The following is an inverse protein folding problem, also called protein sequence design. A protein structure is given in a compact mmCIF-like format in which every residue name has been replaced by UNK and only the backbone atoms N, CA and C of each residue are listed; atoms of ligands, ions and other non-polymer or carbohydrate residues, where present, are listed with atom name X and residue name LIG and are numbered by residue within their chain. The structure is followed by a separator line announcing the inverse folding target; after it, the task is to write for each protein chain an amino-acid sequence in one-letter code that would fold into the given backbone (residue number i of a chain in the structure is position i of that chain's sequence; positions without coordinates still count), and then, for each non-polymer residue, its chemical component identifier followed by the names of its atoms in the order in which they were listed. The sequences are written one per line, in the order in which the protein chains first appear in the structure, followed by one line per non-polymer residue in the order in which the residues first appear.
data_IF_553556454207
#
_entry.id   IF_553556454207
#
_cell.length_a   1.000
_cell.length_b   1.000
_cell.length_c   1.000
_cell.angle_alpha   90.00
_cell.angle_beta   90.00
_cell.angle_gamma   90.00
#
_symmetry.space_group_name_H-M   'P 1'
#
loop_
_entity.id
_entity.type
_entity.pdbx_description
1 polymer ?
#
# COMPACT_ATOMS: atom_id res chain seq x y z
N UNK A 1 -5.29 -9.65 4.84
CA UNK A 1 -6.10 -8.60 4.16
C UNK A 1 -6.09 -8.50 2.50
N UNK A 2 -4.00 -8.63 2.03
CA UNK A 2 -4.92 -8.25 0.43
C UNK A 2 -4.90 -9.49 -0.34
N UNK A 3 -4.73 -10.55 0.14
CA UNK A 3 -5.85 -11.66 -0.09
C UNK A 3 -7.16 -11.83 -0.12
N UNK A 4 -7.64 -11.43 0.69
CA UNK A 4 -9.00 -10.97 1.16
C UNK A 4 -9.53 -9.96 0.38
N UNK A 5 -8.99 -9.17 -0.58
CA UNK A 5 -9.12 -8.13 -1.53
C UNK A 5 -8.86 -8.28 -2.86
N UNK A 6 -8.01 -10.16 -3.18
CA UNK A 6 -8.11 -10.65 -4.39
C UNK A 6 -9.12 -11.29 -4.52
N UNK A 7 -9.50 -12.07 -3.65
CA UNK A 7 -10.79 -13.36 -3.35
C UNK A 7 -12.24 -13.14 -3.59
N UNK A 8 -12.26 -11.07 -3.37
CA UNK A 8 -13.85 -11.01 -2.66
C UNK A 8 -13.68 -9.92 -3.91
N UNK A 9 -12.72 -8.96 -4.35
CA UNK A 9 -12.98 -7.73 -5.07
C UNK A 9 -11.70 -7.48 -5.87
N UNK A 10 -11.72 -8.64 -6.86
CA UNK A 10 -10.33 -9.02 -7.34
C UNK A 10 -10.87 -7.18 -8.96
N UNK A 11 -12.58 -7.40 -8.73
CA UNK A 11 -12.83 -6.49 -10.07
C UNK A 11 -13.02 -5.31 -9.66
N UNK A 12 -13.59 -4.88 -8.63
CA UNK A 12 -13.31 -3.56 -7.46
C UNK A 12 -12.62 -2.41 -7.31
N UNK A 13 -13.12 -1.44 -7.26
CA UNK A 13 -11.83 -0.44 -6.64
C UNK A 13 -12.44 -0.15 -5.18
N UNK A 14 -11.79 -0.56 -4.47
CA UNK A 14 -11.74 -0.64 -3.06
C UNK A 14 -11.30 0.85 -2.26
N UNK A 15 -11.92 1.81 -1.55
CA UNK A 15 -10.78 2.51 -0.35
C UNK A 15 -10.83 1.94 0.47
N UNK A 16 -9.71 2.07 1.33
CA UNK A 16 -9.81 1.28 2.43
C UNK A 16 -8.90 3.08 3.46
N UNK A 17 -9.29 3.19 4.44
CA UNK A 17 -9.00 4.28 5.52
C UNK A 17 -8.76 3.79 6.83
N UNK A 18 -7.61 4.07 6.91
CA UNK A 18 -6.50 3.27 8.18
C UNK A 18 -5.59 4.55 8.90
N UNK A 19 -4.68 4.05 10.01
CA UNK A 19 -3.82 5.12 10.32
C UNK A 19 -2.02 4.07 9.49
N UNK A 20 -0.72 5.22 9.58
CA UNK A 20 -0.17 5.07 9.08
C UNK A 20 0.80 3.84 9.40
N UNK A 21 0.42 3.30 10.04
CA UNK A 21 1.40 1.97 10.64
C UNK A 21 1.04 0.90 9.21
N UNK A 22 -0.68 0.60 9.50
CA UNK A 22 -1.02 -0.26 8.61
C UNK A 22 -1.17 -0.07 7.21
N UNK A 23 -0.94 1.41 6.58
CA UNK A 23 -0.62 1.21 5.07
C UNK A 23 0.82 1.46 5.00
N UNK A 24 1.86 2.16 6.07
CA UNK A 24 3.08 1.18 6.09
C UNK A 24 3.08 -0.24 5.59
N UNK A 25 2.83 -1.28 6.47
CA UNK A 25 2.67 -2.56 6.56
C UNK A 25 2.47 -3.07 5.16
N UNK A 26 1.21 -2.49 5.35
CA UNK A 26 0.54 -3.05 3.12
C UNK A 26 1.32 -2.53 2.13
N UNK A 27 2.51 -1.07 2.43
CA UNK A 27 3.25 -0.80 1.18
C UNK A 27 4.11 -1.20 1.06
N UNK A 28 4.84 -2.03 2.38
CA UNK A 28 6.13 -2.80 2.93
C UNK A 28 5.51 -4.09 2.05
N UNK A 29 4.82 -4.51 2.08
CA UNK A 29 4.75 -6.39 1.35
C UNK A 29 4.68 -5.91 0.37
N UNK A 30 3.79 -4.44 -0.51
CA UNK A 30 3.43 -4.63 -2.44
C UNK A 30 4.97 -4.45 -2.70
N UNK A 31 5.74 -3.61 -1.75
CA UNK A 31 7.18 -3.77 -2.59
C UNK A 31 7.71 -4.71 -2.54
N UNK A 32 7.78 -5.58 -1.03
CA UNK A 32 9.18 -7.25 -1.01
C UNK A 32 8.51 -8.03 -1.33
N UNK A 33 6.82 -7.59 -1.54
CA UNK A 33 6.95 -9.12 -2.16
C UNK A 33 6.28 -10.44 -1.23
N UNK A 34 6.34 -11.65 -1.09
CA UNK A 34 6.12 -12.86 -0.15
C UNK A 34 7.86 -13.33 0.53
N UNK A 35 8.56 -13.02 -0.57
CA UNK A 35 10.01 -13.21 -0.26
C UNK A 35 10.99 -12.43 0.14
N UNK A 36 10.69 -11.86 1.77
CA UNK A 36 11.44 -11.45 2.43
C UNK A 36 12.19 -11.00 3.94
N UNK A 37 13.20 -10.92 4.26
CA UNK A 37 13.91 -10.99 5.47
C UNK A 37 12.79 -10.07 6.57
N UNK A 38 12.93 -9.97 7.18
CA UNK A 38 12.76 -8.89 8.92
C UNK A 38 13.21 -7.79 9.27
N UNK A 39 14.40 -8.07 8.44
CA UNK A 39 14.88 -6.86 8.69
C UNK A 39 14.92 -5.38 7.67
N UNK A 40 15.10 -6.74 6.25
CA UNK A 40 14.49 -5.43 4.75
C UNK A 40 13.14 -5.07 4.89
N UNK A 41 12.29 -5.71 5.97
CA UNK A 41 11.01 -4.91 6.63
C UNK A 41 10.84 -4.32 6.97
N UNK A 42 11.40 -4.47 8.05
CA UNK A 42 11.44 -3.12 8.91
C UNK A 42 11.77 -1.99 8.49
N UNK A 43 13.34 -2.17 7.83
CA UNK A 43 14.09 -0.80 7.51
C UNK A 43 12.90 0.12 6.43
N UNK A 44 12.08 -1.25 5.39
CA UNK A 44 11.26 -0.76 4.50
C UNK A 44 10.12 0.10 5.62
N UNK A 45 9.24 -0.38 6.18
CA UNK A 45 8.00 0.28 7.27
C UNK A 45 8.46 1.61 8.01
N UNK A 46 9.96 1.11 8.98
CA UNK A 46 10.17 2.71 9.21
C UNK A 46 10.88 3.47 8.22
N UNK A 47 11.13 3.05 6.93
CA UNK A 47 11.71 4.09 6.24
C UNK A 47 10.52 5.23 5.43
N UNK A 48 9.36 4.67 5.39
CA UNK A 48 8.08 5.09 4.78
C UNK A 48 7.52 6.14 5.63
N UNK A 49 7.63 7.37 4.79
CA UNK A 49 6.60 8.71 5.55
C UNK A 49 5.44 8.60 5.23
N UNK A 50 4.36 8.73 6.06
CA UNK A 50 3.44 8.99 5.73
C UNK A 50 2.72 10.08 6.80
N UNK A 51 1.78 10.88 6.16
CA UNK A 51 1.13 11.79 6.60
C UNK A 51 -0.21 12.06 6.83
N UNK A 52 -0.90 12.49 7.27
CA UNK A 52 -2.88 12.71 7.77
C UNK A 52 -3.20 12.97 6.12
N UNK A 53 -4.03 12.36 5.95
CA UNK A 53 -4.73 12.72 4.61
C UNK A 53 -4.08 12.54 3.59
N UNK A 54 -3.16 11.90 3.33
CA UNK A 54 -2.12 11.43 2.35
C UNK A 54 -2.79 9.87 1.41
N UNK A 55 -2.63 10.26 0.07
CA UNK A 55 -3.72 9.26 -1.07
C UNK A 55 -2.20 8.36 -0.90
N UNK A 56 -2.56 6.78 -0.61
CA UNK A 56 -2.10 5.49 -1.38
C UNK A 56 -2.88 4.95 -2.48
N UNK A 57 -2.45 4.36 -3.77
CA UNK A 57 -2.94 3.81 -4.33
C UNK A 57 -2.33 2.24 -4.71
N UNK A 58 -2.87 0.99 -4.90
CA UNK A 58 -2.00 0.02 -5.54
C UNK A 58 -3.06 -0.67 -6.06
N UNK A 59 -2.52 -1.20 -7.11
CA UNK A 59 -3.63 -1.97 -8.38
C UNK A 59 -2.35 -3.68 -8.09
N UNK A 60 -3.47 -4.42 -8.54
CA UNK A 60 -3.07 -6.06 -8.58
C UNK A 60 -2.93 -6.32 -9.55
N UNK A 61 -2.08 -6.69 -10.32
CA UNK A 61 -1.75 -7.78 -11.69
C UNK A 61 -1.80 -9.00 -11.75
N UNK A 62 -3.14 -9.39 -12.12
CA UNK A 62 -3.19 -10.89 -11.77
C UNK A 62 -2.33 -11.43 -12.73
N UNK A 63 -2.27 -11.34 -13.92
CA UNK A 63 -1.23 -11.72 -14.57
C UNK A 63 -0.29 -12.18 -14.02
N UNK A 64 0.46 -11.39 -13.16
CA UNK A 64 1.56 -11.85 -12.54
C UNK A 64 2.00 -11.80 -11.30
N UNK A 65 0.14 -12.17 -10.35
CA UNK A 65 0.25 -12.15 -9.63
C UNK A 65 0.84 -11.48 -8.62
N UNK A 66 1.33 -9.97 -8.62
CA UNK A 66 1.41 -9.07 -7.84
C UNK A 66 0.84 -7.86 -7.75
N UNK A 67 1.10 -7.05 -6.73
CA UNK A 67 0.87 -5.87 -6.24
C UNK A 67 1.59 -4.46 -6.88
N UNK A 68 1.16 -3.59 -7.31
CA UNK A 68 2.21 -2.58 -8.15
C UNK A 68 1.36 -1.01 -6.87
N UNK A 69 2.54 -0.62 -6.27
CA UNK A 69 2.37 0.75 -5.82
C UNK A 69 1.82 1.71 -6.97
N UNK A 70 1.35 2.88 -7.68
CA UNK A 70 1.08 3.61 -7.98
C UNK A 70 0.92 4.30 -8.13
N UNK A 71 0.49 5.21 -6.51
CA UNK A 71 1.09 6.36 -5.73
C UNK A 71 0.79 6.26 -4.54
N UNK A 72 1.93 7.04 -3.91
CA UNK A 72 2.09 6.82 -2.51
C UNK A 72 2.22 8.49 -1.59
N UNK A 73 1.74 8.29 -0.83
CA UNK A 73 1.29 9.32 0.21
C UNK A 73 1.09 10.79 -0.78
N UNK A 74 0.33 11.08 -1.58
CA UNK A 74 -0.08 12.23 -2.07
C UNK A 74 -1.07 13.27 -1.45
N UNK A 75 -0.67 14.05 -1.49
CA UNK A 75 -1.76 15.46 -0.73
C UNK A 75 -2.19 16.46 -2.30
N UNK A 76 -1.88 16.10 -3.40
CA UNK A 76 -2.06 17.16 -4.42
C UNK A 76 -3.44 17.60 -4.06
N UNK A 77 -4.24 16.96 -4.19
CA UNK A 77 -6.08 17.50 -3.22
C UNK A 77 -5.97 17.80 -2.28
N UNK A 78 -5.21 18.74 -1.75
CA UNK A 78 -5.16 19.19 -0.15
C UNK A 78 -4.83 21.01 -1.19
N UNK A 79 -5.73 21.55 -1.04
CA UNK A 79 -5.27 23.11 -0.90
C UNK A 79 -4.27 23.95 0.05
N UNK A 80 -3.16 23.91 -0.17
CA UNK A 80 -2.49 24.67 0.49
C UNK A 80 -2.70 26.14 0.59
N UNK A 81 -3.29 26.34 2.14
CA UNK A 81 -3.93 27.80 2.27
C UNK A 81 -2.80 28.62 2.96
#
# INVERSE_FOLDING_TARGET
MLEYLIDNHSEDTVAVVSHAYLIGVVTSLVLLGEDYDPKSFLKLLYGLRLENTGVCSYEYIGEKKRWKLVCYNDHSHLVTV
#
